data_IF_531700436520
#
_entry.id   IF_531700436520
#
_cell.length_a   1.000
_cell.length_b   1.000
_cell.length_c   1.000
_cell.angle_alpha   90.00
_cell.angle_beta   90.00
_cell.angle_gamma   90.00
#
_symmetry.space_group_name_H-M   'P 1'
#
loop_
_entity.id
_entity.type
_entity.pdbx_description
1 polymer ?
#
# COMPACT_ATOMS: atom_id res chain seq x y z
N UNK A 1 16.73 -6.88 -18.67
CA UNK A 1 15.81 -7.53 -17.81
C UNK A 1 16.73 -7.29 -16.59
N UNK A 2 17.25 -6.44 -16.51
CA UNK A 2 17.92 -5.77 -14.87
C UNK A 2 17.34 -5.40 -14.05
N UNK A 3 15.90 -4.60 -14.56
CA UNK A 3 14.99 -3.88 -14.02
C UNK A 3 14.45 -4.96 -12.63
N UNK A 4 13.70 -6.00 -12.98
CA UNK A 4 13.08 -7.11 -12.22
C UNK A 4 14.00 -7.63 -11.24
N UNK A 5 15.23 -8.24 -11.15
CA UNK A 5 15.97 -8.45 -9.86
C UNK A 5 16.29 -7.43 -9.21
N UNK A 6 16.15 -6.06 -9.21
CA UNK A 6 16.27 -5.10 -8.04
C UNK A 6 15.31 -4.57 -7.55
N UNK A 7 14.15 -4.83 -8.45
CA UNK A 7 12.81 -4.80 -8.19
C UNK A 7 12.39 -5.33 -6.72
N UNK A 8 12.41 -6.92 -6.70
CA UNK A 8 12.27 -7.77 -5.80
C UNK A 8 13.51 -7.93 -4.68
N UNK A 9 14.67 -6.68 -4.84
CA UNK A 9 15.72 -6.56 -3.55
C UNK A 9 15.12 -5.48 -2.60
N UNK A 10 14.20 -4.54 -3.27
CA UNK A 10 14.11 -3.36 -2.75
C UNK A 10 12.64 -3.83 -1.77
N UNK A 11 11.84 -4.93 -2.77
CA UNK A 11 10.14 -5.30 -1.49
C UNK A 11 10.53 -6.34 -0.10
N UNK A 12 11.77 -7.25 -1.02
CA UNK A 12 12.24 -8.18 0.21
C UNK A 12 12.76 -7.50 1.50
N UNK A 13 13.36 -6.53 1.72
CA UNK A 13 13.76 -5.64 2.30
C UNK A 13 12.82 -5.31 3.63
N UNK A 14 11.25 -5.21 3.05
CA UNK A 14 10.62 -4.71 3.74
C UNK A 14 9.41 -6.33 4.97
N UNK A 15 10.09 -7.34 3.81
CA UNK A 15 9.26 -8.71 4.53
C UNK A 15 10.24 -9.23 5.75
N UNK A 16 11.19 -8.51 5.27
CA UNK A 16 12.31 -9.11 7.02
C UNK A 16 12.60 -8.38 7.98
N UNK A 17 12.05 -7.26 7.78
CA UNK A 17 11.32 -6.46 8.96
C UNK A 17 11.16 -7.40 10.12
N UNK A 18 11.41 -6.96 11.33
CA UNK A 18 10.70 -7.78 12.51
C UNK A 18 9.66 -6.76 12.97
N UNK A 19 8.15 -7.17 12.42
CA UNK A 19 7.38 -6.59 12.47
C UNK A 19 6.41 -6.77 13.26
N UNK A 20 6.53 -7.39 14.67
CA UNK A 20 5.93 -7.61 16.11
C UNK A 20 6.62 -6.23 16.85
N UNK A 21 7.31 -5.77 16.49
CA UNK A 21 8.10 -4.45 17.57
C UNK A 21 8.14 -3.44 16.83
N UNK A 22 7.79 -3.22 15.72
CA UNK A 22 7.47 -1.53 15.21
C UNK A 22 6.33 -0.31 15.25
N UNK A 23 6.84 0.14 16.01
CA UNK A 23 6.06 1.36 16.78
C UNK A 23 5.84 2.52 16.35
N UNK A 24 6.40 2.75 14.86
CA UNK A 24 6.45 3.74 14.23
C UNK A 24 6.13 3.09 12.58
N UNK A 25 4.54 2.52 12.22
CA UNK A 25 4.51 2.07 10.97
C UNK A 25 4.39 3.54 9.83
N UNK A 26 3.76 4.86 10.56
CA UNK A 26 3.79 5.59 9.60
C UNK A 26 5.06 5.92 8.47
N UNK A 27 6.46 6.07 9.27
CA UNK A 27 7.46 6.14 8.21
C UNK A 27 7.26 5.27 7.13
N UNK A 28 7.16 3.97 7.81
CA UNK A 28 7.00 2.54 6.64
C UNK A 28 6.33 2.70 5.85
N UNK A 29 4.76 2.87 6.12
CA UNK A 29 3.94 3.11 4.52
C UNK A 29 4.50 4.39 3.62
N UNK A 30 4.65 5.37 4.07
CA UNK A 30 5.47 5.96 3.14
C UNK A 30 6.41 5.45 2.54
N UNK A 31 7.68 4.52 2.77
CA UNK A 31 8.58 3.93 2.63
C UNK A 31 8.35 3.05 0.88
N UNK A 32 6.82 2.51 1.68
CA UNK A 32 6.12 0.94 0.93
C UNK A 32 5.61 2.04 -0.41
N UNK A 33 4.87 2.90 -0.17
CA UNK A 33 4.53 3.57 -1.20
C UNK A 33 5.18 4.17 -2.09
N UNK A 34 6.15 5.13 -1.13
CA UNK A 34 7.36 5.21 -2.17
C UNK A 34 8.11 4.35 -3.14
N UNK A 35 8.07 3.14 -2.63
CA UNK A 35 9.29 1.79 -2.90
C UNK A 35 8.13 1.32 -4.21
N UNK A 36 7.11 1.44 -4.20
CA UNK A 36 6.22 0.74 -5.09
C UNK A 36 5.97 2.39 -6.15
N UNK A 37 6.30 3.14 -5.87
CA UNK A 37 6.64 4.25 -7.12
C UNK A 37 7.53 4.05 -7.72
N UNK A 38 8.54 4.03 -6.64
CA UNK A 38 10.14 3.75 -7.81
C UNK A 38 10.27 2.73 -8.90
N UNK A 39 9.69 1.91 -8.62
CA UNK A 39 9.57 0.38 -9.21
C UNK A 39 8.57 0.10 -10.20
N UNK A 40 8.01 1.19 -10.16
CA UNK A 40 6.38 1.61 -11.45
C UNK A 40 5.63 0.35 -11.49
N UNK A 41 5.56 0.35 -10.12
CA UNK A 41 4.62 -0.46 -9.42
C UNK A 41 3.06 0.55 -8.85
N UNK A 42 2.85 1.94 -9.80
CA UNK A 42 1.42 2.53 -9.31
C UNK A 42 0.26 2.22 -8.91
N UNK A 43 0.03 1.03 -10.20
CA UNK A 43 -1.35 0.34 -10.25
C UNK A 43 -1.84 0.07 -8.80
N UNK A 44 -0.28 -1.02 -8.49
CA UNK A 44 -0.65 -1.73 -7.41
C UNK A 44 -0.84 -0.96 -6.19
N UNK A 45 0.15 0.22 -5.96
CA UNK A 45 -0.31 1.40 -4.86
C UNK A 45 -1.88 1.48 -5.25
N UNK A 46 -2.12 1.87 -6.21
CA UNK A 46 -3.64 2.33 -6.28
C UNK A 46 -4.69 1.35 -5.42
N UNK A 47 -4.71 0.15 -6.12
CA UNK A 47 -5.32 -1.08 -5.89
C UNK A 47 -5.20 -1.10 -4.25
N UNK A 48 -3.83 -0.79 -3.51
CA UNK A 48 -3.99 -0.85 -2.09
C UNK A 48 -4.55 0.15 -1.56
N UNK A 49 -4.90 1.05 -2.07
CA UNK A 49 -5.16 2.62 -1.63
C UNK A 49 -6.95 2.49 -1.70
N UNK A 50 -7.42 1.91 -2.79
CA UNK A 50 -8.68 1.59 -2.72
C UNK A 50 -9.31 0.43 -2.18
N UNK A 51 -8.35 -0.53 -2.22
CA UNK A 51 -8.87 -1.68 -0.90
C UNK A 51 -8.94 -1.46 0.22
N UNK A 52 -8.26 -0.75 0.80
CA UNK A 52 -8.21 -0.38 2.17
C UNK A 52 -9.53 0.72 2.59
N UNK A 53 -9.51 1.92 1.38
CA UNK A 53 -10.93 3.06 1.45
C UNK A 53 -11.78 2.14 1.62
N UNK A 54 -12.25 1.06 0.93
CA UNK A 54 -13.36 0.35 0.19
C UNK A 54 -13.75 -0.81 1.58
N UNK A 55 -13.12 -1.63 2.09
CA UNK A 55 -13.08 -2.54 2.93
C UNK A 55 -13.40 -1.74 4.30
N UNK A 56 -12.98 -0.09 4.44
CA UNK A 56 -13.22 0.15 6.02
C UNK A 56 -14.17 1.45 5.51
N UNK A 57 -14.89 1.81 4.33
CA UNK A 57 -15.58 3.15 4.25
C UNK A 57 -17.00 2.75 5.53
N UNK A 58 -17.41 1.92 5.88
CA UNK A 58 -18.48 2.20 6.87
C UNK A 58 -17.73 2.70 8.40
N UNK A 59 -16.43 2.47 8.21
CA UNK A 59 -15.83 3.40 9.62
C UNK A 59 -15.23 4.31 9.54
N UNK A 60 -14.62 4.71 8.38
CA UNK A 60 -13.90 5.57 7.98
C UNK A 60 -15.27 7.17 7.52
N UNK A 61 -16.06 6.74 7.42
CA UNK A 61 -17.06 7.82 7.11
C UNK A 61 -16.55 8.97 5.83
N UNK A 62 -16.77 7.64 4.84
CA UNK A 62 -16.47 7.84 3.28
C UNK A 62 -17.79 7.84 2.55
N UNK A 63 -18.03 9.21 2.23
CA UNK A 63 -19.30 9.21 1.49
C UNK A 63 -18.99 9.19 -0.06
N UNK A 64 -20.21 7.98 -0.61
CA UNK A 64 -19.69 7.95 -2.42
C UNK A 64 -18.73 5.74 -2.46
N UNK A 65 -19.17 5.83 -3.71
CA UNK A 65 -18.39 4.89 -3.76
C UNK A 65 -16.62 5.27 -4.58
N UNK A 66 -15.92 4.45 -3.42
CA UNK A 66 -14.45 4.28 -3.75
C UNK A 66 -14.18 4.53 -5.55
N UNK A 67 -14.43 3.71 -5.81
CA UNK A 67 -13.86 3.50 -7.33
C UNK A 67 -14.35 4.05 -8.48
N UNK A 68 -15.42 4.74 -7.90
CA UNK A 68 -15.73 6.11 -8.74
C UNK A 68 -15.08 7.20 -8.43
N UNK A 69 -15.01 7.58 -7.15
CA UNK A 69 -14.35 9.01 -6.84
C UNK A 69 -12.39 8.42 -6.80
N UNK A 70 -12.28 7.46 -7.19
CA UNK A 70 -10.78 6.62 -7.28
C UNK A 70 -10.33 7.60 -8.43
N UNK A 71 -10.89 7.53 -9.77
CA UNK A 71 -10.99 7.81 -11.34
C UNK A 71 -10.89 9.38 -10.95
N UNK A 72 -10.76 9.99 -10.13
CA UNK A 72 -10.77 11.42 -10.45
C UNK A 72 -9.31 12.03 -9.35
N UNK A 73 -9.15 11.39 -8.11
CA UNK A 73 -7.77 11.45 -7.71
C UNK A 73 -6.59 10.97 -8.06
N UNK A 74 -5.82 12.16 -8.27
CA UNK A 74 -4.04 11.69 -8.30
C UNK A 74 -4.06 10.45 -7.81
N UNK A 75 -2.57 9.70 -7.93
CA UNK A 75 -2.13 8.68 -7.03
C UNK A 75 -1.81 8.96 -5.56
N UNK A 76 -1.28 10.76 -5.59
CA UNK A 76 -0.90 11.32 -4.38
C UNK A 76 -1.92 11.69 -3.23
N UNK A 77 -3.15 12.38 -4.15
CA UNK A 77 -4.32 12.21 -3.39
C UNK A 77 -4.89 11.38 -2.87
N UNK A 78 -4.89 10.26 -3.61
CA UNK A 78 -5.74 9.16 -2.85
C UNK A 78 -4.80 8.58 -1.67
N UNK A 79 -3.46 8.55 -1.84
CA UNK A 79 -2.32 8.46 -0.63
C UNK A 79 -3.13 9.22 0.50
N UNK A 80 -3.02 10.85 0.61
CA UNK A 80 -3.34 11.32 1.62
C UNK A 80 -4.66 10.95 2.14
N UNK A 81 -5.70 10.89 0.66
CA UNK A 81 -7.14 10.44 1.65
C UNK A 81 -6.60 8.95 2.77
N UNK A 82 -6.29 8.46 2.38
CA UNK A 82 -6.55 6.99 2.44
C UNK A 82 -5.30 7.37 4.18
N UNK A 83 -4.46 7.66 4.15
CA UNK A 83 -3.90 8.03 5.23
C UNK A 83 -4.10 8.88 6.27
N UNK A 84 -4.94 10.10 5.84
CA UNK A 84 -5.52 10.84 7.02
C UNK A 84 -6.72 10.16 7.43
N UNK A 85 -7.52 8.70 6.94
CA UNK A 85 -8.65 8.63 7.40
C UNK A 85 -8.37 7.74 7.98
N UNK A 86 -7.31 6.91 7.67
CA UNK A 86 -6.44 5.64 8.85
C UNK A 86 -5.88 6.42 9.78
N UNK A 87 -5.27 7.66 10.15
CA UNK A 87 -4.71 8.57 11.35
C UNK A 87 -5.95 8.88 12.18
N UNK A 88 -7.12 9.29 11.54
CA UNK A 88 -8.56 9.88 12.45
C UNK A 88 -9.02 8.73 13.03
N UNK A 89 -9.27 7.39 11.92
CA UNK A 89 -9.87 6.76 12.47
C UNK A 89 -8.73 5.32 13.19
N UNK A 90 -7.59 5.72 13.80
CA UNK A 90 -6.69 4.91 14.57
C UNK A 90 -6.57 3.00 13.50
N UNK A 91 -6.85 3.49 12.53
CA UNK A 91 -6.65 2.40 11.44
C UNK A 91 -4.82 2.33 10.63
N UNK A 92 -4.10 2.87 11.52
CA UNK A 92 -2.89 2.79 10.89
C UNK A 92 -1.90 1.58 10.47
N UNK A 93 -2.28 0.70 11.89
CA UNK A 93 -2.14 -0.56 11.34
C UNK A 93 -2.29 -1.33 10.70
N UNK A 94 -3.31 -1.39 10.28
CA UNK A 94 -4.25 -1.76 9.20
C UNK A 94 -3.94 -1.24 7.88
N UNK A 95 -3.83 -0.17 7.11
CA UNK A 95 -3.49 -0.06 6.33
C UNK A 95 -1.62 -0.48 6.15
N UNK A 96 -1.16 -0.26 7.42
CA UNK A 96 0.35 -0.60 7.56
C UNK A 96 0.35 -2.59 6.72
N UNK A 97 -0.44 -2.87 6.94
CA UNK A 97 -0.73 -4.74 7.05
C UNK A 97 -0.99 -4.55 5.96
N UNK A 98 -1.77 -3.70 5.26
CA UNK A 98 -2.77 -4.20 3.62
C UNK A 98 -1.17 -3.45 2.83
N UNK A 99 -0.29 -2.90 3.10
CA UNK A 99 0.70 -2.78 2.28
C UNK A 99 1.91 -3.89 2.26
N UNK A 100 2.16 -4.35 3.60
CA UNK A 100 3.04 -5.70 4.04
C UNK A 100 2.45 -6.58 2.92
N UNK A 101 1.23 -7.43 3.20
CA UNK A 101 0.25 -8.20 2.68
C UNK A 101 0.74 -8.06 0.93
N UNK A 102 0.25 -6.98 0.63
CA UNK A 102 0.34 -6.69 -1.08
C UNK A 102 1.45 -6.79 -1.68
N UNK A 103 2.86 -6.52 -0.72
CA UNK A 103 4.50 -6.36 -0.93
C UNK A 103 4.17 -7.98 -1.00
N UNK A 104 4.34 -8.92 0.21
CA UNK A 104 4.31 -10.03 0.20
C UNK A 104 4.02 -10.54 -1.30
N UNK A 105 2.32 -10.56 -1.30
CA UNK A 105 1.78 -10.91 -2.99
C UNK A 105 2.53 -10.58 -4.21
N UNK A 106 2.57 -9.44 -4.26
CA UNK A 106 3.56 -8.89 -5.55
C UNK A 106 4.99 -9.80 -5.57
N UNK A 107 5.76 -9.96 -4.23
CA UNK A 107 7.00 -10.64 -4.72
C UNK A 107 7.03 -12.11 -4.66
N UNK A 108 6.04 -12.84 -4.38
CA UNK A 108 5.95 -14.13 -4.37
C UNK A 108 4.56 -14.55 -5.88
N UNK A 109 4.33 -13.37 -6.57
CA UNK A 109 3.96 -13.83 -8.01
C UNK A 109 4.77 -14.06 -9.16
N UNK A 110 5.75 -13.25 -8.52
CA UNK A 110 7.12 -13.45 -10.09
C UNK A 110 7.76 -14.73 -9.78
N UNK A 111 7.61 -15.76 -9.01
CA UNK A 111 8.08 -17.39 -8.96
C UNK A 111 7.33 -17.91 -9.90
N UNK A 112 6.21 -17.63 -10.63
CA UNK A 112 5.61 -18.49 -11.06
C UNK A 112 4.95 -17.58 -12.26
N UNK A 113 6.03 -17.71 -12.93
CA UNK A 113 5.88 -17.92 -14.59
C UNK A 113 6.74 -18.98 -14.72
N UNK A 114 5.90 -19.99 -15.56
CA UNK A 114 6.51 -20.92 -16.10
C UNK A 114 6.14 -20.79 -17.08
#
# INVERSE_FOLDING_TARGET
>A
MSASLNSTNYLKKFLLLNHKEIKFQTPLILQMYGTLNKINMRKENRYILCNFLDQYSDQIDLEGNVYETNNQKSLAQLFLLAFNKAKKFKLIKVLYEEYLTSIGAISTKKIIQI
#
